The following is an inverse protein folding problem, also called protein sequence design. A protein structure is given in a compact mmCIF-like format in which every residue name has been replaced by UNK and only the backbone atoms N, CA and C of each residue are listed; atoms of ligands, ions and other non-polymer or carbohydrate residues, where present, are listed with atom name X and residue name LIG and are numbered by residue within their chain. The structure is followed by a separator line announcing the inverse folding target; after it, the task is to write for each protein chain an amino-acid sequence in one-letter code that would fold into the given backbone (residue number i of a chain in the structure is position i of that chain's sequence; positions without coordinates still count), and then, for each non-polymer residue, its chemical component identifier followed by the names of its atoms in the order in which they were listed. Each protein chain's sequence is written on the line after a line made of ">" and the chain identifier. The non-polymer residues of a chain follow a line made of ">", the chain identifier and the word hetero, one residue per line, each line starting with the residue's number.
data_IF_760511791458
#
_entry.id   IF_760511791458
#
_cell.length_a   1.000
_cell.length_b   1.000
_cell.length_c   1.000
_cell.angle_alpha   90.00
_cell.angle_beta   90.00
_cell.angle_gamma   90.00
#
_symmetry.space_group_name_H-M   'P 1'
#
loop_
_entity.id
_entity.type
_entity.pdbx_description
1 polymer ?
#
# COMPACT_ATOMS: atom_id res chain seq x y z
N UNK A 1 20.62 -0.13 11.21
CA UNK A 1 21.39 -0.58 12.80
C UNK A 1 20.18 -1.12 13.41
N UNK A 2 20.50 -2.54 14.22
CA UNK A 2 19.71 -3.08 15.30
C UNK A 2 19.04 -2.32 16.11
N UNK A 3 19.73 -1.20 17.14
CA UNK A 3 19.64 -0.59 18.29
C UNK A 3 18.74 1.10 17.45
N UNK A 4 18.33 0.77 16.48
CA UNK A 4 17.46 2.16 15.79
C UNK A 4 15.88 1.89 16.56
N UNK A 5 15.46 3.01 16.97
CA UNK A 5 14.48 3.20 17.21
C UNK A 5 13.13 3.19 16.94
N UNK A 6 13.52 3.19 15.16
CA UNK A 6 13.03 3.33 13.62
C UNK A 6 11.84 1.94 13.34
N UNK A 7 11.00 1.43 13.04
CA UNK A 7 10.87 0.57 12.53
C UNK A 7 12.06 0.34 11.50
N UNK A 8 12.39 -1.08 11.27
CA UNK A 8 13.61 -1.75 10.66
C UNK A 8 12.60 -1.64 9.37
N UNK A 9 13.76 -1.07 7.82
CA UNK A 9 13.51 -1.16 6.32
C UNK A 9 14.49 -2.37 5.35
N UNK A 10 15.60 -2.85 6.55
CA UNK A 10 16.80 -3.89 5.69
C UNK A 10 16.54 -4.86 6.45
N UNK A 11 16.27 -6.18 5.92
CA UNK A 11 16.91 -7.51 6.52
C UNK A 11 17.72 -7.69 7.69
N UNK A 12 18.87 -7.13 7.17
CA UNK A 12 19.97 -6.99 8.21
C UNK A 12 19.81 -6.49 9.66
N UNK A 13 18.94 -5.70 9.46
CA UNK A 13 18.56 -5.19 10.90
C UNK A 13 17.37 -5.67 11.37
N UNK A 14 16.66 -6.69 10.95
CA UNK A 14 15.97 -7.46 11.57
C UNK A 14 16.32 -8.66 12.57
N UNK A 15 16.09 -8.79 13.77
CA UNK A 15 16.82 -9.70 14.40
C UNK A 15 15.65 -11.06 14.32
N UNK A 16 16.04 -12.44 14.20
CA UNK A 16 15.21 -13.77 14.46
C UNK A 16 13.78 -13.41 13.62
N UNK A 17 13.56 -12.77 12.74
CA UNK A 17 11.79 -12.90 11.74
C UNK A 17 11.84 -13.59 10.68
N UNK A 18 13.11 -14.17 10.90
CA UNK A 18 12.72 -15.27 9.50
C UNK A 18 11.90 -16.44 9.09
N UNK A 19 11.06 -16.54 9.73
CA UNK A 19 10.00 -17.62 9.88
C UNK A 19 8.79 -16.40 9.50
N UNK A 20 8.28 -15.58 10.07
CA UNK A 20 7.40 -14.57 9.77
C UNK A 20 7.90 -13.89 8.32
N UNK A 21 8.88 -13.84 8.14
CA UNK A 21 8.78 -13.06 6.88
C UNK A 21 9.02 -13.92 5.43
N UNK A 22 9.21 -15.74 5.85
CA UNK A 22 8.88 -16.39 4.87
C UNK A 22 7.76 -16.51 5.05
N UNK A 23 6.53 -16.42 5.77
CA UNK A 23 4.96 -17.01 5.50
C UNK A 23 4.53 -15.92 4.84
N UNK A 24 5.25 -14.65 5.04
CA UNK A 24 4.76 -13.41 3.87
C UNK A 24 5.06 -14.11 2.89
N UNK A 25 6.19 -13.90 2.38
CA UNK A 25 6.93 -14.18 1.44
C UNK A 25 6.11 -15.46 0.38
N UNK A 26 5.86 -16.24 1.17
CA UNK A 26 5.38 -17.52 0.51
C UNK A 26 3.71 -17.36 0.44
N UNK A 27 3.03 -16.29 1.03
CA UNK A 27 1.23 -15.83 0.92
C UNK A 27 1.90 -14.90 -0.61
N UNK A 28 2.43 -14.00 -0.65
CA UNK A 28 2.73 -13.22 -1.81
C UNK A 28 3.07 -14.30 -3.12
N UNK A 29 3.92 -14.88 -2.75
CA UNK A 29 4.43 -16.08 -4.06
C UNK A 29 2.95 -17.45 -4.36
N UNK A 30 2.29 -17.36 -3.78
CA UNK A 30 0.67 -18.06 -3.32
C UNK A 30 -0.40 -17.50 -4.19
N UNK A 31 0.34 -15.67 -4.34
CA UNK A 31 -0.86 -14.84 -4.99
C UNK A 31 -2.22 -15.13 -3.89
N UNK A 32 -1.72 -15.07 -2.53
CA UNK A 32 -3.13 -14.41 -1.55
C UNK A 32 -3.60 -13.24 -1.38
N UNK A 33 -4.69 -12.56 -1.69
CA UNK A 33 -5.69 -12.23 -1.80
C UNK A 33 -5.60 -10.91 -0.69
N UNK A 34 -5.34 -11.79 0.29
CA UNK A 34 -5.41 -10.83 1.82
C UNK A 34 -4.31 -11.69 2.67
N UNK A 35 -3.69 -10.86 3.29
CA UNK A 35 -3.16 -11.33 4.39
C UNK A 35 -2.97 -9.97 6.09
N UNK A 36 -2.99 -11.21 6.92
CA UNK A 36 -3.10 -10.42 7.94
C UNK A 36 -1.85 -10.16 9.15
N UNK A 37 -0.89 -9.46 9.54
CA UNK A 37 0.28 -9.65 10.47
C UNK A 37 -0.41 -9.45 11.36
N UNK A 38 -0.38 -9.99 12.78
CA UNK A 38 -1.25 -9.51 14.03
C UNK A 38 -0.10 -9.43 14.98
N UNK A 39 -0.65 -9.18 16.36
CA UNK A 39 0.22 -9.53 17.60
C UNK A 39 0.43 -8.06 18.28
N UNK A 40 0.81 -7.94 19.35
CA UNK A 40 1.18 -6.84 20.34
C UNK A 40 1.29 -5.93 20.11
N UNK A 41 1.25 -5.09 20.65
CA UNK A 41 1.81 -3.36 19.99
C UNK A 41 3.46 -3.44 20.59
N UNK A 42 4.18 -2.68 19.92
CA UNK A 42 5.72 -3.04 19.68
C UNK A 42 6.53 -4.12 19.42
N UNK A 43 5.41 -5.37 18.96
CA UNK A 43 6.32 -7.03 18.34
C UNK A 43 7.19 -7.09 17.17
N UNK A 44 7.50 -5.75 16.92
CA UNK A 44 7.64 -5.62 15.24
C UNK A 44 7.14 -5.56 13.87
N UNK A 45 5.83 -5.71 14.37
CA UNK A 45 4.84 -5.86 12.74
C UNK A 45 5.05 -4.98 11.70
N UNK A 46 4.94 -3.48 11.99
CA UNK A 46 5.68 -2.48 11.11
C UNK A 46 7.45 -2.79 10.17
N UNK A 47 7.78 -3.22 11.38
CA UNK A 47 9.11 -3.42 10.59
C UNK A 47 9.45 -4.81 9.81
N UNK A 48 8.29 -6.48 9.83
CA UNK A 48 8.36 -7.10 9.33
C UNK A 48 7.45 -6.90 8.16
N UNK A 49 6.21 -6.08 7.90
CA UNK A 49 6.17 -5.72 6.82
C UNK A 49 7.06 -5.06 5.58
N UNK A 50 7.54 -3.56 6.24
CA UNK A 50 8.64 -3.09 5.70
C UNK A 50 9.66 -3.58 4.54
N UNK A 51 10.49 -4.40 5.95
CA UNK A 51 11.64 -5.88 5.03
C UNK A 51 10.67 -6.20 3.90
N UNK A 52 9.74 -6.99 4.65
CA UNK A 52 9.00 -7.95 3.63
C UNK A 52 8.48 -7.42 2.25
N UNK A 53 7.92 -6.33 1.96
CA UNK A 53 7.32 -5.22 0.92
C UNK A 53 9.16 -5.04 0.13
N UNK A 54 10.10 -4.69 0.69
CA UNK A 54 11.06 -4.15 0.12
C UNK A 54 12.24 -5.45 -0.66
N UNK A 55 12.11 -6.41 0.19
CA UNK A 55 12.43 -7.94 -0.30
C UNK A 55 12.30 -8.47 -1.15
N UNK A 56 10.59 -8.71 -1.16
CA UNK A 56 9.80 -9.15 -2.26
C UNK A 56 10.08 -8.51 -3.52
N UNK A 57 10.33 -7.29 -3.38
CA UNK A 57 10.68 -6.51 -5.02
C UNK A 57 9.63 -5.98 -5.72
N UNK A 58 8.43 -5.95 -5.03
CA UNK A 58 6.97 -5.77 -5.59
C UNK A 58 6.54 -4.57 -5.44
N UNK A 59 5.73 -3.90 -6.95
CA UNK A 59 5.10 -2.87 -6.56
C UNK A 59 4.09 -2.76 -5.23
N UNK A 60 3.93 -1.75 -4.93
CA UNK A 60 3.20 -1.64 -4.00
C UNK A 60 2.90 -0.25 -3.30
N UNK A 61 2.33 -0.18 -2.10
CA UNK A 61 2.18 1.24 -1.33
C UNK A 61 1.64 0.37 0.21
N UNK A 62 2.34 1.28 1.25
CA UNK A 62 2.37 1.57 2.57
C UNK A 62 1.46 2.72 3.74
N UNK A 63 0.19 2.18 3.33
CA UNK A 63 -0.62 3.67 4.54
C UNK A 63 -0.94 3.67 6.12
N UNK A 64 0.09 4.51 6.79
CA UNK A 64 0.07 4.39 7.77
C UNK A 64 -1.66 4.79 8.24
N UNK A 65 -2.52 4.10 8.36
CA UNK A 65 -3.69 4.77 8.65
C UNK A 65 -4.00 5.25 9.40
N UNK A 66 -2.95 4.76 11.05
CA UNK A 66 -3.11 5.53 12.68
C UNK A 66 -2.70 6.42 12.75
N UNK A 67 -1.61 7.28 11.49
CA UNK A 67 -1.45 8.56 11.40
C UNK A 67 -2.22 9.32 10.64
N UNK A 68 -3.23 8.53 9.54
CA UNK A 68 -3.88 9.41 9.16
C UNK A 68 -4.94 10.02 9.74
N UNK A 69 -5.68 9.02 11.20
CA UNK A 69 -6.66 8.96 11.61
C UNK A 69 -6.12 9.97 13.05
N UNK A 70 -5.72 10.15 13.43
CA UNK A 70 -4.41 11.48 14.46
C UNK A 70 -4.62 12.64 14.02
N UNK A 71 -4.09 12.36 12.70
CA UNK A 71 -4.05 13.57 12.00
C UNK A 71 -4.85 14.45 11.96
N UNK A 72 -6.51 13.53 11.17
CA UNK A 72 -7.28 14.04 10.49
C UNK A 72 -8.74 13.76 11.59
N UNK A 73 -9.08 12.72 12.57
CA UNK A 73 -10.22 12.47 13.45
C UNK A 73 -10.51 11.44 12.24
N UNK A 74 -10.59 11.42 11.73
CA UNK A 74 -11.58 10.55 10.52
C UNK A 74 -11.07 9.69 9.17
N UNK A 75 -10.97 8.33 8.69
CA UNK A 75 -10.33 8.23 7.16
C UNK A 75 -11.25 8.35 6.41
N UNK A 76 -11.31 9.70 5.58
CA UNK A 76 -11.78 10.42 4.53
C UNK A 76 -11.42 9.25 3.14
N UNK A 77 -11.87 8.81 2.12
CA UNK A 77 -10.83 7.89 1.00
C UNK A 77 -9.87 9.07 0.77
N UNK A 78 -9.95 10.18 0.10
CA UNK A 78 -9.15 11.03 -0.33
C UNK A 78 -7.60 10.92 0.62
N UNK A 79 -7.50 10.91 1.54
CA UNK A 79 -6.60 10.81 2.18
C UNK A 79 -5.99 9.47 2.08
N UNK A 80 -6.53 8.19 1.62
CA UNK A 80 -6.06 7.32 0.91
C UNK A 80 -5.43 7.28 -0.46
N UNK A 81 -6.21 7.65 -1.57
CA UNK A 81 -5.63 8.25 -2.50
C UNK A 81 -3.95 9.14 -2.34
N UNK A 82 -4.31 10.10 -1.38
CA UNK A 82 -3.27 10.84 -1.55
C UNK A 82 -2.30 9.82 -0.69
N UNK A 83 -2.26 9.34 0.25
CA UNK A 83 -1.28 8.44 0.88
C UNK A 83 -0.78 7.72 -0.19
N UNK A 84 -0.94 6.72 -1.10
CA UNK A 84 -0.50 6.18 -2.20
C UNK A 84 -0.41 6.92 -2.89
N UNK A 85 -0.20 8.04 -3.28
CA UNK A 85 0.25 8.78 -4.69
C UNK A 85 1.78 8.79 -4.15
N UNK A 86 1.55 9.78 -2.50
CA UNK A 86 3.02 10.16 -1.99
C UNK A 86 3.54 9.35 -1.95
N UNK A 87 3.14 7.74 -1.57
CA UNK A 87 4.20 6.72 -1.57
C UNK A 87 4.73 6.55 -2.42
N UNK A 88 4.69 6.36 -3.88
CA UNK A 88 4.73 6.00 -4.80
C UNK A 88 5.56 7.13 -5.76
N UNK A 89 5.25 8.35 -5.37
CA UNK A 89 6.47 9.66 -6.04
C UNK A 89 7.75 9.19 -5.22
N UNK A 90 7.66 9.07 -3.70
CA UNK A 90 8.68 8.96 -2.59
C UNK A 90 9.20 7.67 -2.83
N UNK A 91 9.20 6.58 -3.68
CA UNK A 91 9.68 5.07 -3.95
C UNK A 91 9.94 5.08 -5.48
N UNK A 92 10.10 6.10 -6.17
CA UNK A 92 9.57 6.19 -7.59
C UNK A 92 11.39 5.31 -8.03
N UNK A 93 11.63 5.61 -7.49
CA UNK A 93 13.46 4.86 -7.88
C UNK A 93 13.35 3.57 -8.11
N UNK A 94 12.56 3.41 -6.94
CA UNK A 94 12.94 1.72 -6.50
C UNK A 94 11.56 0.84 -7.45
N UNK A 95 10.36 2.08 -7.56
CA UNK A 95 9.45 1.16 -8.49
C UNK A 95 10.23 1.15 -10.18
N UNK A 96 10.86 1.98 -10.33
CA UNK A 96 11.54 2.13 -11.97
C UNK A 96 12.28 0.74 -12.02
N UNK A 97 13.15 0.69 -10.84
CA UNK A 97 14.35 -0.86 -10.98
C UNK A 97 13.27 -2.31 -10.66
N UNK A 98 12.36 -2.38 -10.46
CA UNK A 98 11.54 -3.20 -10.71
C UNK A 98 10.51 -3.26 -11.58
N UNK A 99 10.75 -2.58 -12.40
CA UNK A 99 9.71 -2.26 -13.49
C UNK A 99 8.32 -1.58 -13.37
N UNK A 100 7.96 -1.04 -12.06
CA UNK A 100 6.68 -0.54 -12.02
C UNK A 100 6.78 1.16 -12.50
N UNK A 101 6.62 1.82 -13.67
CA UNK A 101 6.38 2.41 -14.36
C UNK A 101 4.98 3.64 -13.84
N UNK A 102 5.75 4.07 -12.42
CA UNK A 102 4.71 5.12 -11.86
C UNK A 102 3.89 6.21 -12.62
N UNK A 103 4.69 6.83 -13.61
CA UNK A 103 4.66 7.73 -14.06
C UNK A 103 3.70 7.65 -15.58
N UNK A 104 3.99 6.51 -16.07
CA UNK A 104 2.94 6.02 -16.66
C UNK A 104 1.48 5.69 -15.92
N UNK A 105 1.91 4.96 -14.98
CA UNK A 105 0.41 4.59 -14.45
C UNK A 105 -0.93 5.91 -13.77
N UNK A 106 0.39 6.79 -13.02
CA UNK A 106 -0.41 8.08 -12.81
C UNK A 106 -1.03 8.98 -13.97
N UNK A 107 -0.46 8.64 -14.86
CA UNK A 107 -0.66 9.96 -16.23
C UNK A 107 -2.12 9.24 -16.43
N UNK A 108 -2.32 8.05 -16.45
CA UNK A 108 -4.10 7.64 -16.34
C UNK A 108 -5.21 8.19 -15.68
N UNK A 109 -4.73 8.50 -14.36
CA UNK A 109 -5.86 8.84 -13.19
C UNK A 109 -5.80 10.19 -13.38
N UNK A 110 -7.16 10.59 -14.48
CA UNK A 110 -7.98 11.67 -14.24
C UNK A 110 -8.25 12.14 -13.05
N UNK A 111 -7.49 13.80 -12.88
CA UNK A 111 -7.17 14.09 -11.57
C UNK A 111 -6.05 14.27 -10.51
N UNK A 112 -4.82 13.32 -11.53
CA UNK A 112 -3.71 13.30 -11.01
C UNK A 112 -2.65 14.05 -12.10
N UNK A 113 -2.08 15.08 -11.80
CA UNK A 113 -1.22 15.85 -12.72
C UNK A 113 0.13 15.73 -12.48
N UNK A 114 0.85 15.11 -13.49
CA UNK A 114 2.28 15.18 -13.63
C UNK A 114 3.06 16.18 -14.21
N UNK A 115 3.93 16.52 -12.85
CA UNK A 115 4.76 18.40 -13.04
C UNK A 115 6.30 17.85 -13.15
N UNK A 116 6.77 18.82 -13.94
CA UNK A 116 8.19 18.64 -14.41
C UNK A 116 8.95 18.85 -12.11
N UNK A 117 8.20 18.98 -10.85
CA UNK A 117 8.50 19.00 -9.79
C UNK A 117 7.93 18.09 -9.14
N UNK A 118 7.10 17.33 -9.54
CA UNK A 118 6.34 16.40 -8.52
C UNK A 118 5.01 16.02 -9.47
N UNK A 119 4.19 15.33 -8.65
CA UNK A 119 2.50 15.02 -8.84
C UNK A 119 2.02 15.82 -7.98
N UNK A 120 0.78 16.27 -9.05
CA UNK A 120 -0.21 17.14 -7.96
C UNK A 120 -1.88 16.28 -8.29
N UNK A 121 -1.95 16.14 -6.70
CA UNK A 121 -3.55 15.32 -7.25
C UNK A 121 -4.41 16.57 -6.56
N UNK A 122 -5.67 16.74 -7.80
CA UNK A 122 -6.19 17.67 -7.52
C UNK A 122 -7.76 16.84 -6.23
N UNK A 123 -7.81 18.32 -5.64
CA UNK A 123 -8.87 17.53 -4.08
C UNK A 123 -10.22 17.26 -4.85
N UNK A 124 -10.34 17.44 -6.06
CA UNK A 124 -11.59 16.54 -6.49
C UNK A 124 -11.53 15.22 -7.02
N UNK A 125 -10.68 14.41 -6.89
CA UNK A 125 -9.86 12.93 -7.24
C UNK A 125 -11.40 12.34 -6.83
N UNK A 126 -11.15 12.79 -5.25
CA UNK A 126 -11.87 11.91 -4.48
C UNK A 126 -13.58 11.88 -4.79
N UNK A 127 -14.13 12.82 -5.43
CA UNK A 127 -15.74 13.24 -5.81
C UNK A 127 -15.73 12.37 -6.99
N UNK A 128 -14.80 12.52 -8.45
CA UNK A 128 -15.12 11.92 -9.41
C UNK A 128 -14.45 10.66 -9.75
N UNK A 129 -14.09 9.98 -8.60
CA UNK A 129 -13.47 8.35 -8.39
C UNK A 129 -13.34 7.66 -7.31
N UNK A 130 -14.11 6.81 -7.64
CA UNK A 130 -14.27 5.68 -6.37
C UNK A 130 -13.29 5.30 -6.08
N UNK A 131 -12.68 4.49 -4.67
CA UNK A 131 -11.87 3.74 -4.24
C UNK A 131 -11.47 2.48 -4.85
N UNK A 132 -12.66 1.90 -5.19
CA UNK A 132 -13.14 0.81 -6.03
C UNK A 132 -12.24 1.15 -7.56
N UNK A 133 -12.67 2.11 -7.86
CA UNK A 133 -11.81 2.25 -9.23
C UNK A 133 -10.25 2.62 -9.57
N UNK A 134 -9.98 3.34 -8.48
CA UNK A 134 -8.90 3.40 -8.63
C UNK A 134 -7.96 2.57 -8.67
N UNK A 135 -8.53 1.57 -7.41
CA UNK A 135 -8.08 -0.16 -7.12
C UNK A 135 -8.25 -0.80 -8.39
N UNK A 136 -8.98 -0.87 -9.24
CA UNK A 136 -9.17 -1.37 -10.81
C UNK A 136 -8.06 -0.84 -11.69
N UNK A 137 -7.74 0.18 -11.72
CA UNK A 137 -6.72 0.79 -12.50
C UNK A 137 -5.49 0.72 -12.57
N UNK A 138 -5.41 -0.12 -10.36
CA UNK A 138 -3.95 -0.39 -10.64
C UNK A 138 -4.09 -1.65 -10.60
N UNK A 139 -4.89 -3.07 -10.99
CA UNK A 139 -5.37 -4.21 -11.19
C UNK A 139 -4.79 -4.25 -12.22
N UNK A 140 -5.86 -3.51 -13.37
CA UNK A 140 -6.16 -3.81 -14.79
C UNK A 140 -3.69 -2.97 -15.48
N UNK A 141 -3.28 -2.25 -14.78
CA UNK A 141 -1.79 -2.06 -15.10
C UNK A 141 -1.05 -2.95 -14.79
N UNK A 142 -1.35 -3.68 -13.67
CA UNK A 142 -0.58 -4.69 -13.27
C UNK A 142 -0.76 -6.10 -13.98
N UNK A 143 -1.87 -6.50 -14.21
CA UNK A 143 -2.63 -7.17 -15.23
C UNK A 143 -1.58 -7.14 -16.89
N UNK A 144 -1.58 -6.30 -17.42
CA UNK A 144 -1.18 -5.85 -18.50
C UNK A 144 0.34 -5.90 -18.49
N UNK A 145 1.00 -5.82 -16.93
CA UNK A 145 2.32 -5.93 -17.23
C UNK A 145 2.63 -6.95 -16.78
N UNK A 146 2.05 -7.97 -16.44
CA UNK A 146 2.15 -9.14 -15.40
C UNK A 146 3.04 -8.74 -14.30
N UNK A 147 2.60 -8.15 -13.60
CA UNK A 147 2.86 -7.72 -12.22
C UNK A 147 1.82 -8.17 -10.84
N UNK A 148 2.23 -7.82 -10.13
CA UNK A 148 1.44 -7.89 -8.82
C UNK A 148 1.23 -6.53 -7.97
N UNK A 149 0.84 -6.52 -7.26
CA UNK A 149 0.66 -4.88 -6.76
C UNK A 149 0.01 -5.35 -4.98
N UNK A 150 0.64 -4.59 -3.83
CA UNK A 150 1.13 -4.99 -3.10
C UNK A 150 0.07 -3.71 -2.05
N UNK A 151 -1.17 -3.75 -1.60
CA UNK A 151 -1.54 -2.15 -0.53
C UNK A 151 -1.55 -2.69 0.49
N UNK A 152 -1.01 -2.63 1.16
CA UNK A 152 -0.87 -2.94 3.01
C UNK A 152 -1.36 -1.00 3.83
N UNK A 153 -1.83 -2.07 4.73
CA UNK A 153 -2.46 -0.96 5.63
C UNK A 153 -2.09 -0.91 6.90
N UNK A 154 -0.98 0.30 7.25
CA UNK A 154 -0.04 -0.47 9.02
C UNK A 154 -1.32 0.23 9.76
N UNK A 155 -1.79 -0.71 10.82
CA UNK A 155 -2.83 -0.27 12.15
C UNK A 155 -4.33 -0.12 11.15
N UNK A 156 -4.56 -1.11 10.06
CA UNK A 156 -6.03 -1.21 9.39
C UNK A 156 -7.00 -0.92 10.49
N UNK A 157 -6.88 -1.60 11.72
CA UNK A 157 -8.03 -1.21 12.50
C UNK A 157 -8.60 0.10 12.76
N UNK A 158 -7.98 0.96 12.15
CA UNK A 158 -8.56 2.18 12.59
C UNK A 158 -9.43 2.85 10.80
N UNK A 159 -9.51 2.15 10.20
CA UNK A 159 -10.26 1.84 8.95
C UNK A 159 -11.36 2.06 9.40
N UNK A 160 -12.37 1.95 10.90
CA UNK A 160 -13.66 1.50 11.18
C UNK A 160 -13.88 3.15 11.44
N UNK A 161 -12.97 3.88 11.60
CA UNK A 161 -12.94 5.58 11.50
C UNK A 161 -13.34 6.15 10.12
N UNK A 162 -13.88 5.43 9.34
CA UNK A 162 -14.52 5.74 7.42
C UNK A 162 -15.48 6.65 7.79
N UNK A 163 -16.10 6.88 9.01
CA UNK A 163 -17.22 7.46 8.95
C UNK A 163 -18.33 6.82 7.95
N UNK A 164 -18.88 7.59 6.54
CA UNK A 164 -19.86 6.93 6.13
C UNK A 164 -19.37 5.81 4.81
N UNK A 165 -17.66 5.50 5.01
CA UNK A 165 -16.96 4.46 3.75
C UNK A 165 -16.80 3.31 4.47
N UNK A 166 -17.83 2.23 4.09
CA UNK A 166 -17.11 0.80 4.57
C UNK A 166 -16.09 0.11 3.87
N UNK A 167 -14.91 0.10 4.60
CA UNK A 167 -13.71 0.09 4.12
C UNK A 167 -13.33 -1.56 4.10
N UNK A 168 -14.28 -1.96 5.04
CA UNK A 168 -14.38 -3.45 4.92
C UNK A 168 -15.01 -4.39 3.75
N UNK A 169 -16.28 -3.41 3.57
CA UNK A 169 -16.73 -3.73 2.15
C UNK A 169 -16.04 -3.71 0.67
N UNK A 170 -14.96 -2.39 0.85
CA UNK A 170 -14.08 -2.51 -0.02
C UNK A 170 -12.94 -3.65 -0.22
N UNK A 171 -12.57 -3.85 1.00
CA UNK A 171 -11.13 -4.82 1.03
C UNK A 171 -11.93 -6.24 0.85
N UNK A 172 -13.24 -6.01 1.25
CA UNK A 172 -13.86 -8.08 0.68
C UNK A 172 -14.12 -7.96 -0.80
N UNK A 173 -14.63 -6.51 -1.29
CA UNK A 173 -14.97 -6.39 -2.82
C UNK A 173 -13.41 -6.51 -3.78
N UNK A 174 -12.47 -6.19 -2.96
CA UNK A 174 -11.18 -6.13 -3.75
C UNK A 174 -10.74 -7.74 -3.84
N UNK A 175 -10.92 -8.47 -2.55
CA UNK A 175 -9.97 -9.99 -2.60
C UNK A 175 -11.11 -10.88 -3.70
N UNK A 176 -12.58 -10.49 -3.83
CA UNK A 176 -12.86 -11.20 -4.25
C UNK A 176 -12.64 -10.51 -6.51
N UNK A 177 -12.95 -9.51 -6.55
CA UNK A 177 -12.51 -8.75 -7.68
C UNK A 177 -11.15 -8.66 -8.57
N UNK A 178 -10.24 -8.10 -7.79
CA UNK A 178 -8.77 -7.68 -7.90
C UNK A 178 -7.57 -8.93 -7.91
N UNK A 179 -7.39 -9.26 -8.69
CA UNK A 179 -6.97 -10.88 -9.39
C UNK A 179 -5.37 -10.30 -9.40
N UNK A 180 -5.13 -9.05 -9.27
CA UNK A 180 -3.56 -8.56 -9.11
C UNK A 180 -3.00 -7.48 -8.09
N UNK A 181 -3.69 -8.01 -6.72
CA UNK A 181 -4.09 -6.67 -5.89
C UNK A 181 -3.75 -8.30 -4.25
N UNK A 182 -2.81 -8.00 -4.02
CA UNK A 182 -2.90 -8.36 -2.29
C UNK A 182 -2.94 -7.15 -1.27
N UNK A 183 -3.89 -7.28 -0.46
CA UNK A 183 -4.11 -6.31 0.68
C UNK A 183 -3.43 -7.10 1.80
N UNK A 184 -2.78 -6.29 2.40
CA UNK A 184 -2.15 -6.07 3.75
C UNK A 184 -2.38 -5.65 5.07
#
# INVERSE_FOLDING_TARGET
>A
MLFDINPKEYKKDLYNREYELNEIFDALKLNERLIVIYGIRRVGKSSILRVALKEAKLPHAIVDVKGLYFEHGSIAREMLYRSIVEFFLKNMSFFEKIGFKVKDFLSRIKGIHITEIGVEVEPTLATRMSFTEFLSKIDDWCGKHKKRFVLAFDEAQYLRFGGGVKYDGIIAWSVDNLSNITII
#
